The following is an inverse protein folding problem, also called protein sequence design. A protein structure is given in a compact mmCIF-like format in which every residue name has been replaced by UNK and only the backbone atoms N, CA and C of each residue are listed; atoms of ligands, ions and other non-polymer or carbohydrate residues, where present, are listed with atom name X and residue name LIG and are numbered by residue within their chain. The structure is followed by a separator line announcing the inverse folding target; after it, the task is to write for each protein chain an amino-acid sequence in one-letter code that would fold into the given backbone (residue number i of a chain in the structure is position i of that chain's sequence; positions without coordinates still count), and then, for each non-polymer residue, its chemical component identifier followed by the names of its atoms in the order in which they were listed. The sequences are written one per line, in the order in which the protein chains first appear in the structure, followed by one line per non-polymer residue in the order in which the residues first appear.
data_IF_095385992719
#
_entry.id   IF_095385992719
#
_cell.length_a   1.000
_cell.length_b   1.000
_cell.length_c   1.000
_cell.angle_alpha   90.00
_cell.angle_beta   90.00
_cell.angle_gamma   90.00
#
_symmetry.space_group_name_H-M   'P 1'
#
loop_
_entity.id
_entity.type
_entity.pdbx_description
1 polymer ?
#
# COMPACT_ATOMS: atom_id res chain seq x y z
N UNK A 1 -18.74 26.20 15.55
CA UNK A 1 -17.97 25.36 16.51
C UNK A 1 -16.50 24.51 15.23
N UNK A 2 -15.78 25.31 14.95
CA UNK A 2 -14.90 24.60 13.93
C UNK A 2 -13.92 23.77 14.97
N UNK A 3 -13.95 22.62 15.40
CA UNK A 3 -13.04 21.50 16.32
C UNK A 3 -11.75 22.13 15.54
N UNK A 4 -10.91 22.55 16.59
CA UNK A 4 -9.82 23.09 16.39
C UNK A 4 -9.06 21.70 16.97
N UNK A 5 -8.77 20.82 15.83
CA UNK A 5 -7.98 19.65 16.16
C UNK A 5 -6.71 19.77 15.52
N UNK A 6 -6.31 20.70 16.26
CA UNK A 6 -4.42 20.61 16.26
C UNK A 6 -3.82 19.07 16.00
N UNK A 7 -3.78 18.31 15.14
CA UNK A 7 -2.63 17.44 15.04
C UNK A 7 -1.95 17.97 13.90
N UNK A 8 -0.96 18.73 14.70
CA UNK A 8 0.23 18.62 14.18
C UNK A 8 0.79 18.89 12.95
N UNK A 9 0.31 19.67 11.87
CA UNK A 9 0.48 19.56 10.40
C UNK A 9 1.79 19.13 9.49
N UNK A 10 2.42 18.21 10.26
CA UNK A 10 3.68 17.85 10.17
C UNK A 10 2.95 16.14 9.51
N UNK A 11 2.02 15.57 10.17
CA UNK A 11 1.80 14.23 10.42
C UNK A 11 0.84 14.64 9.44
N UNK A 12 0.10 15.38 9.25
CA UNK A 12 -0.73 15.26 8.25
C UNK A 12 -0.23 15.23 7.24
N UNK A 13 0.61 15.89 7.14
CA UNK A 13 1.42 16.37 5.74
C UNK A 13 2.36 14.76 5.31
N UNK A 14 2.84 14.36 6.01
CA UNK A 14 3.54 12.92 6.14
C UNK A 14 2.42 11.74 5.44
N UNK A 15 0.94 11.47 6.47
CA UNK A 15 0.27 10.96 5.64
C UNK A 15 -0.28 11.26 4.38
N UNK A 16 -0.59 12.59 3.97
CA UNK A 16 -0.64 12.67 2.07
C UNK A 16 0.41 11.94 1.73
N UNK A 17 1.84 12.31 2.07
CA UNK A 17 3.25 11.69 0.90
C UNK A 17 2.60 10.50 1.05
N UNK A 18 2.76 10.12 2.00
CA UNK A 18 2.44 8.40 2.20
C UNK A 18 1.32 7.89 0.83
N UNK A 19 0.28 8.18 1.18
CA UNK A 19 -0.76 8.25 0.04
C UNK A 19 -0.45 8.92 -1.32
N UNK A 20 0.01 10.29 -1.41
CA UNK A 20 0.30 10.12 -3.24
C UNK A 20 1.53 9.15 -3.78
N UNK A 21 2.19 8.71 -2.60
CA UNK A 21 3.10 7.65 -3.20
C UNK A 21 2.56 6.25 -3.60
N UNK A 22 2.02 5.93 -1.88
CA UNK A 22 0.91 4.63 -2.38
C UNK A 22 0.06 5.07 -3.78
N UNK A 23 -0.70 5.76 -4.17
CA UNK A 23 -1.43 5.80 -5.77
C UNK A 23 -0.17 5.75 -6.73
N UNK A 24 0.67 6.49 -6.01
CA UNK A 24 1.68 6.66 -7.73
C UNK A 24 2.62 5.39 -7.55
N UNK A 25 2.82 4.68 -6.76
CA UNK A 25 3.08 3.17 -7.26
C UNK A 25 2.27 2.43 -7.71
N UNK A 26 0.68 2.49 -7.28
CA UNK A 26 -0.03 1.43 -7.49
C UNK A 26 -0.80 2.22 -9.17
N UNK A 27 -0.55 3.42 -9.54
CA UNK A 27 -0.42 3.75 -11.18
C UNK A 27 0.53 3.42 -11.67
N UNK A 28 1.83 3.54 -11.34
CA UNK A 28 2.96 2.49 -12.32
C UNK A 28 3.01 1.30 -11.93
N UNK A 29 2.22 0.56 -11.47
CA UNK A 29 1.93 -0.77 -11.41
C UNK A 29 0.93 -0.91 -12.42
N UNK A 30 -0.38 -0.48 -12.43
CA UNK A 30 -1.26 -0.36 -13.62
C UNK A 30 -0.76 0.02 -14.87
N UNK A 31 0.24 1.00 -14.91
CA UNK A 31 0.52 1.41 -16.69
C UNK A 31 1.35 0.38 -16.82
N UNK A 32 1.46 -1.15 -16.58
CA UNK A 32 2.31 -1.87 -17.21
C UNK A 32 3.80 -2.40 -16.70
N UNK A 33 4.20 -1.80 -15.21
CA UNK A 33 5.56 -1.94 -14.89
C UNK A 33 4.90 -3.44 -13.79
N UNK A 34 4.03 -4.22 -14.26
CA UNK A 34 4.14 -5.80 -13.06
C UNK A 34 5.20 -6.22 -12.85
N UNK A 35 6.13 -5.85 -12.09
CA UNK A 35 7.38 -5.89 -11.46
C UNK A 35 6.88 -6.44 -9.73
N UNK A 36 7.58 -7.83 -9.46
CA UNK A 36 7.22 -8.20 -7.70
C UNK A 36 8.02 -7.16 -6.81
N UNK A 37 9.07 -6.38 -7.42
CA UNK A 37 9.87 -5.43 -6.53
C UNK A 37 8.48 -4.09 -6.14
N UNK A 38 7.93 -3.58 -7.38
CA UNK A 38 7.05 -2.92 -7.56
C UNK A 38 5.81 -2.91 -6.32
N UNK A 39 5.07 -4.33 -6.93
CA UNK A 39 4.23 -4.86 -5.43
C UNK A 39 4.83 -5.25 -4.31
N UNK A 40 5.63 -5.50 -4.07
CA UNK A 40 6.38 -5.33 -2.45
C UNK A 40 6.46 -4.04 -2.10
N UNK A 41 7.09 -3.21 -2.79
CA UNK A 41 7.08 -1.83 -1.98
C UNK A 41 5.39 -1.31 -1.68
N UNK A 42 4.59 -1.38 -2.77
CA UNK A 42 3.22 -0.54 -2.68
C UNK A 42 2.76 -1.69 -0.99
N UNK A 43 2.70 -2.75 -1.23
CA UNK A 43 2.51 -3.75 0.48
C UNK A 43 2.86 -2.95 1.43
N UNK A 44 4.51 -2.54 1.10
CA UNK A 44 5.15 -1.76 2.35
C UNK A 44 4.86 -0.94 2.73
N UNK A 45 4.32 -0.09 1.71
CA UNK A 45 3.64 1.47 1.62
C UNK A 45 2.58 1.25 2.43
N UNK A 46 1.28 0.53 1.87
CA UNK A 46 0.40 0.59 2.69
C UNK A 46 0.07 -0.03 4.11
N UNK A 47 1.43 -1.10 4.59
CA UNK A 47 1.90 -1.25 5.70
C UNK A 47 1.80 0.21 7.16
N UNK A 48 2.67 0.97 6.29
CA UNK A 48 3.39 1.86 7.02
C UNK A 48 2.21 3.24 7.26
N UNK A 49 1.53 3.24 6.47
CA UNK A 49 -0.22 3.99 6.03
C UNK A 49 -1.24 3.75 7.62
N UNK A 50 -0.90 1.86 7.64
CA UNK A 50 -1.87 1.33 8.71
C UNK A 50 -1.59 1.09 10.09
N UNK A 51 0.52 1.54 9.99
CA UNK A 51 0.90 1.86 11.19
C UNK A 51 0.64 3.11 11.98
N UNK A 52 0.17 4.75 10.91
CA UNK A 52 0.29 5.65 11.30
C UNK A 52 -0.49 5.64 12.48
N UNK A 53 -0.27 6.76 13.29
CA UNK A 53 -1.03 7.19 14.18
C UNK A 53 -2.42 7.95 14.13
N UNK A 54 -2.67 8.70 13.29
CA UNK A 54 -3.63 9.51 12.43
C UNK A 54 -4.69 8.80 11.75
N UNK A 55 -4.41 7.58 11.36
CA UNK A 55 -5.69 6.37 10.65
C UNK A 55 -6.15 5.88 11.73
N UNK A 56 -5.96 5.57 12.72
CA UNK A 56 -6.21 5.30 14.15
C UNK A 56 -7.65 6.22 14.39
N UNK A 57 -7.86 7.45 13.82
CA UNK A 57 -8.86 8.32 14.02
C UNK A 57 -10.21 8.15 13.21
N UNK A 58 -9.77 7.32 12.35
CA UNK A 58 -10.90 7.25 10.92
C UNK A 58 -10.73 5.51 10.64
N UNK A 59 -12.05 5.21 11.32
CA UNK A 59 -11.84 3.50 10.77
C UNK A 59 -12.13 2.77 9.48
N UNK A 60 -13.28 3.70 8.68
CA UNK A 60 -13.39 3.72 7.20
C UNK A 60 -12.21 3.72 6.68
N UNK A 61 -11.51 4.56 6.48
CA UNK A 61 -9.96 4.75 6.11
C UNK A 61 -9.11 3.50 5.95
N UNK A 62 -8.68 3.42 7.32
CA UNK A 62 -8.25 1.75 7.84
C UNK A 62 -8.75 0.87 6.81
N UNK A 63 -10.16 0.48 7.37
CA UNK A 63 -10.72 -0.92 6.51
C UNK A 63 -10.42 -0.74 4.89
N UNK A 64 -10.24 0.39 4.27
CA UNK A 64 -10.01 0.69 3.16
C UNK A 64 -8.48 0.02 2.99
N UNK A 65 -7.49 0.76 3.74
CA UNK A 65 -6.13 0.05 3.40
C UNK A 65 -5.88 -1.10 3.98
N UNK A 66 -6.66 -1.64 4.58
CA UNK A 66 -6.55 -3.20 5.23
C UNK A 66 -7.20 -4.04 3.96
N UNK A 67 -8.13 -4.15 3.19
CA UNK A 67 -8.60 -4.76 1.91
C UNK A 67 -7.23 -4.34 1.12
N UNK A 68 -6.93 -2.72 0.90
CA UNK A 68 -5.93 -2.63 -0.21
C UNK A 68 -4.54 -3.52 -0.18
N UNK A 69 -4.16 -3.77 1.28
CA UNK A 69 -2.59 -4.54 1.71
C UNK A 69 -2.94 -5.82 1.51
N UNK A 70 -4.38 -6.50 1.97
CA UNK A 70 -4.70 -7.90 1.27
C UNK A 70 -4.69 -8.13 0.06
N UNK A 71 -4.97 -7.02 -0.98
CA UNK A 71 -4.97 -7.12 -2.22
C UNK A 71 -3.76 -7.66 -2.67
N UNK A 72 -2.85 -6.49 -2.49
CA UNK A 72 -1.61 -6.45 -2.54
C UNK A 72 -0.47 -7.57 -2.60
N UNK A 73 -0.91 -7.69 -1.52
CA UNK A 73 -0.36 -9.21 -0.83
C UNK A 73 -0.55 -10.04 -1.75
N UNK A 74 -1.36 -10.65 -1.72
CA UNK A 74 -2.14 -11.73 -3.08
C UNK A 74 -1.27 -11.36 -4.46
N UNK A 75 -1.68 -10.08 -5.17
CA UNK A 75 -0.71 -9.75 -6.17
C UNK A 75 0.47 -9.80 -6.25
N UNK A 76 1.14 -9.62 -5.17
CA UNK A 76 2.69 -9.70 -4.89
C UNK A 76 2.92 -11.71 -4.98
N UNK A 77 2.19 -12.30 -4.05
CA UNK A 77 1.97 -13.82 -4.07
C UNK A 77 2.39 -14.37 -5.21
N UNK A 78 1.16 -13.71 -6.06
CA UNK A 78 1.21 -14.42 -7.67
C UNK A 78 2.42 -14.20 -8.46
N UNK A 79 2.58 -13.01 -8.79
CA UNK A 79 3.89 -12.54 -9.37
C UNK A 79 5.39 -13.30 -9.00
N UNK A 80 5.08 -13.74 -7.76
CA UNK A 80 6.92 -14.06 -7.67
C UNK A 80 6.17 -15.70 -7.91
N UNK A 81 4.83 -16.19 -7.61
CA UNK A 81 4.89 -17.16 -8.15
C UNK A 81 4.68 -17.72 -9.57
N UNK A 82 4.37 -17.07 -10.48
CA UNK A 82 4.28 -16.31 -12.04
C UNK A 82 6.14 -16.36 -11.99
N UNK A 83 6.95 -16.07 -11.23
CA UNK A 83 8.64 -15.94 -11.73
C UNK A 83 9.67 -17.59 -11.60
N UNK A 84 9.05 -18.17 -10.31
CA UNK A 84 9.39 -19.01 -9.74
C UNK A 84 8.91 -20.23 -10.71
N UNK A 85 7.62 -20.02 -11.24
CA UNK A 85 6.81 -21.28 -12.17
C UNK A 85 7.59 -21.41 -13.57
N UNK A 86 8.40 -20.62 -13.91
CA UNK A 86 9.09 -20.73 -14.99
C UNK A 86 10.74 -21.66 -15.38
N UNK A 87 10.34 -22.72 -14.23
CA UNK A 87 10.87 -24.32 -14.91
C UNK A 87 10.28 -25.03 -14.47
N UNK A 88 9.99 -26.48 -15.14
CA UNK A 88 9.01 -27.22 -15.45
C UNK A 88 10.13 -28.32 -14.30
N UNK A 89 9.72 -28.06 -13.06
CA UNK A 89 10.10 -29.48 -12.39
C UNK A 89 9.56 -30.40 -12.81
N UNK A 90 10.78 -30.98 -13.76
CA UNK A 90 10.78 -32.30 -13.83
C UNK A 90 11.37 -32.81 -12.85
N UNK A 91 10.71 -33.82 -12.04
CA UNK A 91 10.95 -35.11 -11.32
C UNK A 91 10.30 -36.33 -11.73
#
# INVERSE_FOLDING_TARGET
MFDDQLSSPAHGRELTQLHTMTCLLMTQFINGRHCPKLAHRIVSQLALLLSHPQLDHTAASRDMYLQLHDHWQRVTGLLLDRRDGGLPRYQ
#
